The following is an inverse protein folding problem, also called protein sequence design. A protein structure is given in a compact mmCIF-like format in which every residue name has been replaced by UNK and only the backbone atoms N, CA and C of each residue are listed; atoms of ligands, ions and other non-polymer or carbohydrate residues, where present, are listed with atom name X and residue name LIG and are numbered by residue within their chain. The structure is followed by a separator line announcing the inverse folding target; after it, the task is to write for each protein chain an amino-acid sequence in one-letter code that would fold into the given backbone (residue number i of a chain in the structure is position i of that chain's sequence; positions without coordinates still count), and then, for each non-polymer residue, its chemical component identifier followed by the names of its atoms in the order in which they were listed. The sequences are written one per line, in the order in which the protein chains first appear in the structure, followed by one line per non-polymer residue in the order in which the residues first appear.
data_IF_282543282565
#
_entry.id   IF_282543282565
#
_cell.length_a   1.000
_cell.length_b   1.000
_cell.length_c   1.000
_cell.angle_alpha   90.00
_cell.angle_beta   90.00
_cell.angle_gamma   90.00
#
_symmetry.space_group_name_H-M   'P 1'
#
loop_
_entity.id
_entity.type
_entity.pdbx_description
1 polymer ?
#
# COMPACT_ATOMS: atom_id res chain seq x y z
N UNK A 1 -6.25 -5.31 0.96
CA UNK A 1 -6.86 -4.46 1.86
C UNK A 1 -7.67 -3.71 2.09
N UNK A 2 -8.10 -3.26 1.26
CA UNK A 2 -9.62 -2.52 0.78
C UNK A 2 -10.38 -3.28 1.67
N UNK A 3 -11.03 -4.09 1.00
CA UNK A 3 -12.06 -5.65 1.87
C UNK A 3 -12.03 -5.26 3.05
N UNK A 4 -10.88 -5.66 3.80
CA UNK A 4 -10.32 -5.85 5.30
C UNK A 4 -10.78 -4.51 6.08
N UNK A 5 -10.04 -3.65 5.73
CA UNK A 5 -10.98 -1.85 5.76
C UNK A 5 -12.33 -1.29 5.80
N UNK A 6 -12.41 -2.08 4.75
CA UNK A 6 -14.05 -1.73 4.87
C UNK A 6 -14.75 -2.48 5.90
N UNK A 7 -14.81 -3.93 6.11
CA UNK A 7 -14.93 -4.70 6.54
C UNK A 7 -15.12 -4.17 8.09
N UNK A 8 -13.96 -4.03 8.23
CA UNK A 8 -13.41 -3.50 9.88
C UNK A 8 -13.72 -2.44 10.13
N UNK A 9 -14.02 -1.22 9.11
CA UNK A 9 -14.39 -0.08 9.57
C UNK A 9 -13.35 0.99 9.73
N UNK A 10 -12.10 0.71 9.14
CA UNK A 10 -10.90 1.17 8.88
C UNK A 10 -10.76 2.38 7.77
N UNK A 11 -10.98 3.85 7.91
CA UNK A 11 -10.68 4.40 6.30
C UNK A 11 -9.39 4.36 6.14
N UNK A 12 -9.25 4.07 4.89
CA UNK A 12 -8.17 3.84 3.68
C UNK A 12 -8.05 4.65 2.78
N UNK A 13 -6.77 5.43 2.87
CA UNK A 13 -6.54 6.20 1.17
C UNK A 13 -5.61 4.86 0.97
N UNK A 14 -6.17 5.39 -0.63
CA UNK A 14 -5.14 3.95 -1.71
C UNK A 14 -3.90 4.73 -2.21
N UNK A 15 -2.83 4.37 -2.68
CA UNK A 15 -2.22 4.95 -4.04
C UNK A 15 -2.14 4.04 -5.30
N UNK A 16 -2.16 4.69 -6.25
CA UNK A 16 -2.13 3.46 -7.40
C UNK A 16 -1.37 4.52 -8.31
N UNK A 17 -0.79 4.02 -9.25
CA UNK A 17 -0.18 4.94 -10.51
C UNK A 17 -0.85 4.78 -11.75
N UNK A 18 -1.93 4.02 -12.13
CA UNK A 18 -2.65 4.16 -13.45
C UNK A 18 -4.16 3.92 -12.73
N UNK A 19 -4.80 5.19 -13.95
CA UNK A 19 -6.17 5.55 -14.11
C UNK A 19 -7.27 3.82 -13.59
N UNK A 20 -6.80 2.89 -14.42
CA UNK A 20 -7.54 1.72 -14.95
C UNK A 20 -7.62 0.94 -13.00
N UNK A 21 -6.48 1.31 -12.44
CA UNK A 21 -6.74 0.56 -10.93
C UNK A 21 -7.16 1.50 -10.28
N UNK A 22 -7.37 3.32 -10.43
CA UNK A 22 -8.30 3.82 -9.80
C UNK A 22 -9.70 3.25 -9.91
N UNK A 23 -10.59 3.34 -11.14
CA UNK A 23 -11.31 2.37 -11.12
C UNK A 23 -11.33 1.20 -10.34
N UNK A 24 -10.45 -0.07 -11.16
CA UNK A 24 -10.67 -1.26 -10.50
C UNK A 24 -10.85 -1.07 -8.51
N UNK A 25 -10.18 -0.06 -7.92
CA UNK A 25 -10.37 0.12 -6.09
C UNK A 25 -11.48 0.41 -5.86
N UNK A 26 -11.88 1.44 -6.55
CA UNK A 26 -13.63 1.67 -6.26
C UNK A 26 -14.83 0.79 -6.50
N UNK A 27 -14.67 0.23 -7.56
CA UNK A 27 -15.52 -0.34 -7.83
C UNK A 27 -15.81 -1.72 -6.57
N UNK A 28 -14.40 -2.29 -5.89
CA UNK A 28 -14.84 -2.70 -4.86
C UNK A 28 -14.59 -2.53 -3.44
N UNK A 29 -15.09 -0.75 -4.00
CA UNK A 29 -15.46 0.36 -2.30
C UNK A 29 -14.94 0.64 -1.49
N UNK A 30 -13.06 1.19 -2.19
CA UNK A 30 -12.35 1.90 -2.23
C UNK A 30 -12.92 3.21 -1.80
N UNK A 31 -13.02 4.12 -1.25
CA UNK A 31 -13.34 5.31 -0.94
C UNK A 31 -12.32 6.78 -1.54
N UNK A 32 -11.44 6.61 -1.28
CA UNK A 32 -9.93 7.40 -1.64
C UNK A 32 -9.07 6.91 -2.21
N UNK A 33 -9.07 6.88 -3.21
CA UNK A 33 -8.10 6.47 -4.14
C UNK A 33 -7.03 7.53 -4.75
N UNK A 34 -5.89 7.95 -4.66
CA UNK A 34 -5.07 8.60 -5.15
C UNK A 34 -4.10 8.44 -6.25
N UNK A 35 -4.11 8.42 -7.41
CA UNK A 35 -3.26 8.44 -8.66
C UNK A 35 -2.00 9.17 -8.76
N UNK A 36 -0.87 8.27 -8.18
CA UNK A 36 0.68 9.37 -8.15
C UNK A 36 1.09 9.16 -9.67
N UNK A 37 0.19 9.49 -10.56
CA UNK A 37 1.00 9.77 -11.88
C UNK A 37 0.01 11.21 -11.99
N UNK A 38 -0.97 11.68 -11.46
CA UNK A 38 -1.52 12.66 -11.84
C UNK A 38 -0.56 14.36 -11.49
N UNK A 39 -1.15 14.98 -11.82
CA UNK A 39 -0.53 16.43 -11.57
C UNK A 39 -1.16 16.99 -10.33
N UNK A 40 -2.15 16.62 -9.52
CA UNK A 40 -2.75 16.66 -8.79
C UNK A 40 -2.98 15.62 -7.29
N UNK A 41 -1.67 15.03 -7.35
CA UNK A 41 -1.47 13.74 -6.43
C UNK A 41 -1.20 14.07 -5.52
N UNK A 42 -0.61 15.27 -4.87
CA UNK A 42 -0.19 15.35 -3.63
C UNK A 42 -1.30 16.34 -3.10
N UNK A 43 -2.14 17.22 -3.65
CA UNK A 43 -3.50 17.97 -3.23
C UNK A 43 -4.26 16.77 -2.83
N UNK A 44 -4.73 15.68 -3.97
CA UNK A 44 -5.59 14.51 -3.66
C UNK A 44 -5.18 13.71 -2.09
N UNK A 45 -3.84 14.04 -2.27
CA UNK A 45 -3.10 12.62 -1.28
C UNK A 45 -3.65 13.37 0.43
N UNK A 46 -3.03 14.65 0.11
CA UNK A 46 -3.65 15.10 1.56
C UNK A 46 -5.00 15.65 1.85
N UNK A 47 -6.20 15.87 0.95
CA UNK A 47 -7.26 15.89 1.14
C UNK A 47 -7.82 14.48 0.86
N UNK A 48 -7.98 13.17 0.91
CA UNK A 48 -8.20 12.45 1.66
C UNK A 48 -7.27 11.87 2.95
N UNK A 49 -5.79 12.08 3.04
CA UNK A 49 -5.66 12.15 4.39
C UNK A 49 -6.33 13.19 5.78
N UNK A 50 -6.87 14.31 5.11
CA UNK A 50 -7.19 14.92 6.33
C UNK A 50 -8.98 14.66 6.17
N UNK A 51 -9.64 13.99 5.28
CA UNK A 51 -10.63 13.16 5.73
C UNK A 51 -10.72 12.25 6.20
N UNK A 52 -9.64 11.30 6.49
CA UNK A 52 -9.41 9.90 6.94
C UNK A 52 -8.46 9.86 8.41
N UNK A 53 -7.99 11.05 8.79
CA UNK A 53 -7.04 11.16 9.46
C UNK A 53 -6.00 10.20 9.72
N UNK A 54 -5.60 9.68 8.73
CA UNK A 54 -4.47 8.67 8.52
C UNK A 54 -3.17 9.18 8.88
N UNK A 55 -2.44 8.32 9.81
CA UNK A 55 -1.55 8.42 10.46
C UNK A 55 -0.32 7.53 9.91
N UNK A 56 -0.59 6.24 9.72
CA UNK A 56 -0.03 5.24 9.14
C UNK A 56 -0.18 5.13 7.70
N UNK A 57 1.31 5.23 6.93
CA UNK A 57 1.14 4.70 5.90
C UNK A 57 2.01 2.93 5.61
N UNK A 58 2.20 2.88 4.53
CA UNK A 58 2.59 1.42 3.86
C UNK A 58 3.05 1.43 2.05
N UNK A 59 4.55 1.29 2.02
CA UNK A 59 4.61 1.74 1.15
C UNK A 59 5.38 0.29 0.47
N UNK A 60 4.78 -0.69 -0.42
CA UNK A 60 4.80 -2.02 -1.10
C UNK A 60 5.81 -1.80 -2.20
N UNK A 61 5.96 -0.74 -2.91
CA UNK A 61 7.53 -0.77 -3.88
C UNK A 61 8.24 -0.36 -3.33
N UNK A 62 8.85 0.25 -2.49
CA UNK A 62 10.56 0.40 -1.81
C UNK A 62 11.13 1.82 -2.25
N UNK A 63 10.37 2.23 -3.46
CA UNK A 63 11.35 3.22 -4.37
C UNK A 63 10.23 3.90 -4.96
N UNK A 64 9.12 3.50 -4.96
CA UNK A 64 7.93 4.52 -5.50
C UNK A 64 7.92 5.83 -6.15
N UNK A 65 7.69 6.20 -7.24
CA UNK A 65 7.93 7.88 -7.61
C UNK A 65 9.43 8.08 -7.83
N UNK A 66 10.24 7.06 -8.04
CA UNK A 66 11.60 7.33 -7.99
C UNK A 66 12.02 7.90 -6.49
N UNK A 67 11.94 7.13 -5.90
CA UNK A 67 12.02 7.06 -4.26
C UNK A 67 11.49 8.13 -3.48
N UNK A 68 10.25 8.90 -4.51
CA UNK A 68 10.20 9.88 -3.44
C UNK A 68 8.57 9.60 -2.40
N UNK A 69 7.83 8.57 -2.96
CA UNK A 69 6.51 8.01 -2.40
C UNK A 69 6.10 8.12 -1.04
N UNK A 70 7.54 7.28 -0.46
CA UNK A 70 7.28 7.65 1.32
C UNK A 70 7.51 9.07 2.08
N UNK A 71 8.20 9.60 1.49
CA UNK A 71 8.39 10.99 1.74
C UNK A 71 7.40 12.06 1.72
N UNK A 72 7.18 11.59 0.22
CA UNK A 72 5.48 12.20 -0.62
C UNK A 72 4.41 12.35 0.86
N UNK A 73 4.19 10.57 1.13
CA UNK A 73 3.01 10.67 2.50
C UNK A 73 3.56 11.15 3.44
N UNK A 74 4.27 11.10 4.03
CA UNK A 74 4.89 11.38 5.18
C UNK A 74 4.71 13.42 5.11
N UNK A 75 4.97 13.64 3.91
CA UNK A 75 4.87 14.99 3.56
C UNK A 75 3.24 15.69 3.29
N UNK A 76 2.24 14.80 3.02
CA UNK A 76 0.86 14.59 2.85
C UNK A 76 0.10 15.01 4.29
N UNK A 77 0.75 14.05 5.15
CA UNK A 77 0.33 13.64 6.64
C UNK A 77 0.40 14.72 7.67
N UNK A 78 2.05 15.32 7.66
CA UNK A 78 2.15 17.11 8.08
C UNK A 78 1.49 17.80 7.54
N UNK A 79 1.32 18.14 6.38
CA UNK A 79 0.38 19.30 5.63
C UNK A 79 -1.22 19.13 6.29
N UNK A 80 -1.41 17.83 6.10
CA UNK A 80 -3.01 17.61 6.83
C UNK A 80 -2.89 17.28 8.34
N UNK A 81 -2.21 17.04 9.16
CA UNK A 81 -2.18 17.54 10.28
C UNK A 81 -2.06 18.92 10.80
N UNK A 82 -1.81 19.73 9.83
CA UNK A 82 -1.48 21.09 9.86
C UNK A 82 -2.22 22.09 9.63
N UNK A 83 -3.41 21.63 8.63
CA UNK A 83 -4.79 22.18 8.17
C UNK A 83 -5.63 21.84 9.13
N UNK A 84 -5.27 20.52 9.97
CA UNK A 84 -6.77 20.63 11.27
C UNK A 84 -6.20 20.93 12.65
N UNK A 85 -4.74 21.36 12.67
CA UNK A 85 -4.42 22.35 13.58
C UNK A 85 -5.36 23.53 14.08
N UNK A 86 -5.57 23.29 15.36
CA UNK A 86 -6.19 24.31 15.84
C UNK A 86 -5.14 25.54 16.47
N UNK A 87 -3.77 25.77 16.02
CA UNK A 87 -2.97 26.77 16.59
C UNK A 87 -1.43 26.27 16.07
N UNK A 88 -0.72 27.84 15.48
CA UNK A 88 0.71 27.58 14.58
C UNK A 88 1.78 27.03 15.56
N UNK A 89 1.92 25.70 15.15
CA UNK A 89 3.16 25.44 15.62
C UNK A 89 4.74 25.36 14.80
N UNK A 90 5.49 26.42 15.26
CA UNK A 90 6.94 26.20 14.55
C UNK A 90 7.64 25.33 13.94
N UNK A 91 7.29 24.03 14.55
CA UNK A 91 8.40 22.83 14.68
C UNK A 91 7.63 22.00 13.56
N UNK A 92 6.05 22.38 13.66
CA UNK A 92 5.22 21.19 12.61
C UNK A 92 4.20 20.62 13.42
N UNK A 93 3.57 19.59 13.54
CA UNK A 93 2.51 19.08 14.14
C UNK A 93 3.29 18.15 14.91
N UNK A 94 2.37 17.84 16.18
CA UNK A 94 3.27 16.96 17.57
C UNK A 94 2.51 15.63 16.94
N UNK A 95 1.69 15.44 15.96
CA UNK A 95 0.98 14.01 15.41
C UNK A 95 2.30 13.28 15.09
N UNK A 96 2.36 11.79 15.50
CA UNK A 96 2.96 11.17 15.15
C UNK A 96 2.66 10.55 13.75
N UNK A 97 3.33 10.60 12.90
CA UNK A 97 3.49 9.80 11.51
C UNK A 97 4.06 9.03 11.04
N UNK A 98 3.91 7.74 10.57
CA UNK A 98 4.74 6.61 9.90
C UNK A 98 4.42 5.94 8.85
N UNK A 99 5.44 5.68 7.89
CA UNK A 99 5.79 4.84 7.11
C UNK A 99 6.53 3.38 7.46
N UNK A 100 5.91 2.46 6.69
CA UNK A 100 6.77 1.75 6.52
C UNK A 100 6.79 0.90 5.10
N UNK A 101 8.09 0.65 4.65
CA UNK A 101 8.41 0.31 3.71
C UNK A 101 8.49 -1.37 3.72
N UNK A 102 7.81 -2.12 2.87
CA UNK A 102 7.83 -3.43 3.13
C UNK A 102 8.15 -4.34 2.04
N UNK A 103 8.20 -3.40 0.37
CA UNK A 103 8.13 -4.14 -0.90
C UNK A 103 9.72 -3.17 -0.86
N UNK A 104 10.05 -3.77 -2.27
CA UNK A 104 11.83 -3.12 -3.03
C UNK A 104 11.52 -3.54 -4.80
N UNK A 105 10.02 -3.23 -4.86
CA UNK A 105 10.17 -3.59 -6.41
C UNK A 105 11.01 -2.61 -7.25
N UNK A 106 10.81 -1.24 -6.76
CA UNK A 106 11.98 -0.25 -7.32
C UNK A 106 12.82 0.09 -6.23
N UNK A 107 14.44 -0.46 -6.78
CA UNK A 107 15.49 -0.19 -5.97
C UNK A 107 16.40 1.08 -6.28
N UNK A 108 15.44 2.06 -6.39
CA UNK A 108 16.12 3.65 -6.18
C UNK A 108 15.85 4.08 -4.66
N UNK A 109 17.06 5.00 -3.85
CA UNK A 109 17.07 5.24 -3.05
C UNK A 109 15.74 5.94 -2.49
N UNK A 110 15.51 5.53 -1.20
CA UNK A 110 14.34 6.31 -0.72
C UNK A 110 14.96 8.13 -0.53
N UNK A 111 13.91 9.17 -0.74
CA UNK A 111 14.39 10.02 -0.79
C UNK A 111 13.65 11.10 0.33
N UNK A 112 14.10 11.54 1.54
CA UNK A 112 13.24 12.53 2.01
C UNK A 112 13.69 13.51 2.22
N UNK A 113 12.61 14.73 2.84
CA UNK A 113 12.59 15.84 3.12
C UNK A 113 12.56 16.47 4.33
N UNK A 114 12.93 17.14 4.71
CA UNK A 114 12.72 17.99 5.94
C UNK A 114 11.64 18.46 6.23
N UNK A 115 10.48 18.04 5.79
CA UNK A 115 8.90 19.00 5.76
C UNK A 115 8.14 17.73 6.61
N UNK A 116 8.11 17.26 7.58
CA UNK A 116 7.37 16.24 8.34
C UNK A 116 7.29 16.60 9.53
N UNK A 117 7.46 17.36 9.81
CA UNK A 117 7.59 17.96 11.53
C UNK A 117 8.60 17.39 12.50
N UNK A 118 8.86 17.31 12.97
CA UNK A 118 9.50 16.66 14.12
C UNK A 118 9.30 15.60 14.31
N UNK A 119 7.62 15.15 14.76
CA UNK A 119 7.02 13.80 14.91
C UNK A 119 6.90 12.98 13.89
N UNK A 120 7.74 12.14 13.08
CA UNK A 120 7.36 11.14 12.52
C UNK A 120 8.62 10.14 12.50
N UNK A 121 8.55 8.89 11.96
CA UNK A 121 9.12 7.71 11.40
C UNK A 121 9.06 7.00 10.30
N UNK A 122 10.14 6.80 9.49
CA UNK A 122 10.24 5.39 8.41
C UNK A 122 11.04 4.20 9.04
N UNK A 123 10.32 3.19 8.46
CA UNK A 123 10.95 1.42 8.80
C UNK A 123 10.68 0.57 7.91
N UNK A 124 10.97 -0.47 8.18
CA UNK A 124 11.14 -1.75 7.86
C UNK A 124 10.04 -2.91 8.23
N UNK A 125 9.33 -3.01 7.19
CA UNK A 125 7.97 -3.89 8.01
C UNK A 125 8.21 -5.37 7.25
N UNK A 126 8.54 -6.39 8.47
CA UNK A 126 8.52 -7.78 7.86
C UNK A 126 7.31 -8.79 8.63
N UNK A 127 6.51 -9.64 7.81
CA UNK A 127 5.39 -10.28 8.39
C UNK A 127 6.32 -11.50 9.61
N UNK A 128 7.15 -11.69 9.69
CA UNK A 128 8.17 -12.36 10.97
C UNK A 128 8.34 -11.75 12.24
N UNK A 129 9.05 -10.98 11.73
CA UNK A 129 9.41 -9.72 13.08
C UNK A 129 8.32 -9.51 13.59
N UNK A 130 6.91 -8.77 13.12
CA UNK A 130 5.61 -8.69 13.42
C UNK A 130 5.27 -9.83 14.24
N UNK A 131 5.27 -10.97 13.59
CA UNK A 131 4.46 -12.28 14.49
C UNK A 131 5.31 -12.51 15.95
N UNK A 132 6.32 -12.34 16.43
CA UNK A 132 7.32 -12.00 17.57
C UNK A 132 6.56 -10.92 18.50
N UNK A 133 5.90 -9.55 17.73
CA UNK A 133 5.74 -9.06 18.39
C UNK A 133 3.91 -8.70 18.90
N UNK A 134 3.40 -9.16 17.74
CA UNK A 134 1.97 -9.33 18.09
C UNK A 134 1.49 -10.79 18.70
N UNK A 135 2.76 -11.34 18.96
CA UNK A 135 2.09 -13.49 19.71
C UNK A 135 1.60 -14.24 18.58
N UNK A 136 1.83 -15.03 19.14
CA UNK A 136 1.39 -16.48 18.49
C UNK A 136 -0.49 -16.59 18.38
N UNK A 137 -0.72 -16.09 19.40
CA UNK A 137 -2.20 -16.11 19.76
C UNK A 137 -2.81 -15.35 18.55
N UNK A 138 -2.67 -13.73 18.23
CA UNK A 138 -3.22 -12.72 17.08
C UNK A 138 -2.86 -13.32 15.90
N UNK A 139 -1.66 -13.69 15.78
CA UNK A 139 -0.99 -14.49 14.63
C UNK A 139 -2.27 -15.78 13.86
N UNK A 140 -2.51 -16.48 15.02
CA UNK A 140 -3.66 -17.69 14.41
C UNK A 140 -4.50 -17.45 14.26
N UNK A 141 -5.76 -16.01 15.46
CA UNK A 141 -6.65 -15.56 14.42
C UNK A 141 -6.79 -15.11 13.58
N UNK A 142 -5.42 -14.17 12.96
CA UNK A 142 -5.32 -14.01 11.53
C UNK A 142 -5.82 -14.84 10.66
N UNK A 143 -4.47 -15.70 10.74
CA UNK A 143 -5.07 -17.55 10.17
C UNK A 143 -6.26 -17.69 10.18
N UNK A 144 -6.82 -17.56 10.69
CA UNK A 144 -8.30 -18.72 10.90
C UNK A 144 -9.29 -17.46 10.04
N UNK A 145 -9.01 -16.16 10.31
CA UNK A 145 -9.96 -15.36 9.34
C UNK A 145 -9.52 -15.27 7.88
N UNK A 146 -8.31 -15.55 7.73
CA UNK A 146 -7.71 -15.68 6.19
C UNK A 146 -8.57 -16.98 5.98
N UNK A 147 -8.54 -18.09 6.26
CA UNK A 147 -8.96 -19.66 5.85
C UNK A 147 -10.75 -19.44 5.73
N UNK A 148 -11.44 -18.48 6.77
CA UNK A 148 -12.58 -18.30 6.55
C UNK A 148 -13.41 -17.86 5.10
N UNK A 149 -12.53 -16.54 5.32
CA UNK A 149 -13.17 -15.58 4.14
C UNK A 149 -12.18 -15.38 2.64
N UNK A 150 -11.46 -16.97 2.49
CA UNK A 150 -10.56 -17.43 1.58
C UNK A 150 -11.02 -17.12 0.50
N UNK A 151 -12.15 -17.32 0.03
CA UNK A 151 -13.21 -17.39 -0.95
C UNK A 151 -13.97 -15.87 -1.51
N UNK A 152 -13.79 -14.82 -0.08
CA UNK A 152 -14.71 -13.60 -0.45
C UNK A 152 -13.42 -12.40 -0.04
N UNK A 153 -13.13 -11.63 1.29
CA UNK A 153 -12.20 -10.90 1.28
C UNK A 153 -10.87 -10.74 0.74
N UNK A 154 -10.75 -12.42 0.99
CA UNK A 154 -9.08 -12.89 0.46
C UNK A 154 -9.36 -13.58 -0.84
N UNK A 155 -10.54 -13.22 -2.20
CA UNK A 155 -10.79 -14.06 -2.63
C UNK A 155 -9.59 -13.79 -3.99
N UNK A 156 -8.98 -15.02 -4.60
CA UNK A 156 -7.51 -14.22 -5.81
C UNK A 156 -8.23 -15.26 -6.82
N UNK A 157 -7.77 -14.79 -7.88
CA UNK A 157 -7.74 -15.62 -9.25
C UNK A 157 -6.92 -15.24 -10.21
N UNK A 158 -6.47 -16.65 -10.81
CA UNK A 158 -5.76 -16.56 -11.32
C UNK A 158 -5.97 -16.20 -13.42
N UNK A 159 -5.09 -15.55 -13.75
CA UNK A 159 -5.44 -14.52 -15.06
C UNK A 159 -5.58 -15.95 -16.25
N UNK A 160 -3.99 -16.71 -16.24
CA UNK A 160 -3.76 -17.24 -17.08
C UNK A 160 -3.58 -18.64 -16.30
N UNK A 161 -3.50 -20.31 -17.25
CA UNK A 161 -2.86 -21.49 -16.67
C UNK A 161 -1.87 -21.57 -17.35
N UNK A 162 -0.63 -22.53 -17.19
CA UNK A 162 0.40 -22.61 -17.71
C UNK A 162 0.98 -24.21 -17.31
N UNK A 163 1.22 -24.79 -18.10
CA UNK A 163 2.33 -25.85 -18.08
C UNK A 163 3.49 -25.51 -17.25
N UNK A 164 4.58 -26.29 -16.77
CA UNK A 164 6.01 -26.30 -16.43
C UNK A 164 6.80 -26.04 -17.92
N UNK A 165 6.45 -26.35 -18.96
CA UNK A 165 7.56 -26.23 -20.20
C UNK A 165 6.88 -24.29 -20.81
N UNK A 166 5.56 -24.50 -20.63
CA UNK A 166 5.03 -23.06 -21.05
C UNK A 166 5.27 -21.82 -20.47
N UNK A 167 5.24 -22.20 -19.31
CA UNK A 167 6.48 -21.27 -17.96
C UNK A 167 7.64 -20.48 -18.44
N UNK A 168 7.96 -21.08 -18.79
CA UNK A 168 9.65 -21.10 -19.41
C UNK A 168 9.63 -20.55 -21.11
N UNK A 169 8.75 -20.46 -21.84
CA UNK A 169 8.89 -19.45 -23.12
C UNK A 169 9.11 -17.83 -22.44
N UNK A 170 9.89 -17.61 -23.41
CA UNK A 170 10.39 -16.31 -22.92
C UNK A 170 8.55 -15.34 -22.50
N UNK A 171 7.76 -15.63 -23.83
CA UNK A 171 6.59 -14.29 -23.47
C UNK A 171 5.88 -14.62 -22.25
N UNK A 172 5.91 -15.78 -21.75
CA UNK A 172 5.44 -16.31 -20.56
C UNK A 172 6.04 -15.20 -19.68
N UNK A 173 7.52 -15.64 -19.67
CA UNK A 173 8.93 -14.51 -18.75
C UNK A 173 8.46 -13.51 -18.79
N UNK A 174 8.42 -12.50 -19.80
CA UNK A 174 8.55 -11.27 -20.09
C UNK A 174 6.94 -10.91 -19.34
N UNK A 175 5.78 -11.64 -19.61
CA UNK A 175 4.76 -11.55 -19.20
C UNK A 175 4.47 -11.27 -17.69
N UNK A 176 4.64 -11.84 -16.73
CA UNK A 176 4.73 -12.66 -15.40
C UNK A 176 5.87 -11.74 -14.54
N UNK A 177 7.09 -11.58 -15.46
CA UNK A 177 8.45 -10.81 -14.97
C UNK A 177 8.12 -8.84 -15.03
N UNK A 178 6.70 -8.61 -15.31
CA UNK A 178 6.21 -7.09 -15.69
C UNK A 178 6.37 -6.86 -14.56
N UNK A 179 5.95 -7.64 -13.98
CA UNK A 179 5.22 -7.57 -11.57
C UNK A 179 3.58 -6.86 -11.69
N UNK A 180 3.02 -6.71 -13.14
CA UNK A 180 2.20 -6.27 -13.68
C UNK A 180 0.93 -6.06 -12.14
N UNK A 181 0.10 -5.81 -11.55
CA UNK A 181 -0.93 -6.14 -10.95
C UNK A 181 -2.11 -6.43 -11.82
N UNK A 182 -2.58 -7.33 -11.16
CA UNK A 182 -3.70 -7.99 -11.66
C UNK A 182 -3.29 -9.35 -12.38
N UNK A 183 -2.03 -9.49 -13.01
CA UNK A 183 -1.68 -10.67 -14.02
C UNK A 183 -0.98 -11.69 -12.78
N UNK A 184 -1.61 -12.90 -12.44
CA UNK A 184 -1.12 -14.05 -12.10
C UNK A 184 -1.31 -15.17 -12.72
N UNK A 185 0.07 -15.98 -13.10
CA UNK A 185 -0.19 -17.50 -13.50
C UNK A 185 -0.13 -18.33 -12.40
N UNK A 186 -0.99 -19.61 -12.92
CA UNK A 186 -1.36 -20.81 -12.47
C UNK A 186 -0.41 -21.66 -13.16
N UNK A 187 0.64 -22.11 -12.24
CA UNK A 187 1.20 -23.33 -12.82
C UNK A 187 0.78 -24.65 -12.70
N UNK A 188 0.13 -25.60 -13.40
CA UNK A 188 -0.18 -26.57 -13.40
C UNK A 188 0.95 -27.76 -13.90
N UNK A 189 1.63 -29.12 -13.36
CA UNK A 189 2.55 -29.49 -13.55
C UNK A 189 2.33 -30.97 -14.22
N UNK A 190 0.74 -31.09 -14.12
CA UNK A 190 0.17 -32.44 -14.99
C UNK A 190 -0.59 -32.20 -15.97
N UNK A 191 -0.42 -30.65 -16.86
CA UNK A 191 -1.16 -30.29 -17.60
C UNK A 191 -0.33 -30.44 -19.04
#
# INVERSE_FOLDING_TARGET
LVKICKDDSVPSVNIVRKEEHVELLKDIGAEYVCNMSSDTFMDDLVEAIVATGATLGFDATGGGNKGQLAGQILSAMEIAANKTAAEYSRYGSDTYKQVYIYGGLDPSPTILKRAYGMSWGLGGWLLTPMIGKIGMERFMAMRERVAKEINTTFASHYTQEVSFEEMLQPEAIQSYGKQATGTKFLVTPHK
#
